data_IF_252607936385
#
_entry.id   IF_252607936385
#
_cell.length_a   1.000
_cell.length_b   1.000
_cell.length_c   1.000
_cell.angle_alpha   90.00
_cell.angle_beta   90.00
_cell.angle_gamma   90.00
#
_symmetry.space_group_name_H-M   'P 1'
#
loop_
_entity.id
_entity.type
_entity.pdbx_description
1 polymer ?
#
# COMPACT_ATOMS: atom_id res chain seq x y z
N UNK A 1 2.79 9.74 5.61
CA UNK A 1 2.42 8.21 4.99
C UNK A 1 1.30 7.27 6.76
N UNK A 2 0.50 6.62 6.17
CA UNK A 2 -0.45 5.74 6.68
C UNK A 2 -0.32 4.84 7.35
N UNK A 3 1.27 4.12 7.01
CA UNK A 3 1.71 3.37 7.29
C UNK A 3 2.89 3.12 6.81
N UNK A 4 4.25 2.75 7.15
CA UNK A 4 5.59 2.59 7.55
C UNK A 4 6.41 1.87 8.53
N UNK A 5 6.18 0.72 8.10
CA UNK A 5 7.09 -0.04 9.09
C UNK A 5 8.31 -1.35 8.58
N UNK A 6 9.29 -1.55 8.97
CA UNK A 6 10.62 -2.53 8.32
C UNK A 6 9.70 -4.00 8.52
N UNK A 7 9.76 -4.86 7.24
CA UNK A 7 9.65 -6.24 7.46
C UNK A 7 10.69 -7.50 7.11
N UNK A 8 10.85 -8.48 7.45
CA UNK A 8 11.45 -9.03 7.01
C UNK A 8 11.14 -10.49 6.96
N UNK A 9 11.78 -12.04 6.71
CA UNK A 9 11.47 -12.93 6.68
C UNK A 9 10.43 -13.53 7.43
N UNK A 10 10.20 -13.04 8.69
CA UNK A 10 9.24 -13.20 9.87
C UNK A 10 7.78 -12.52 9.47
N UNK A 11 7.69 -12.13 8.10
CA UNK A 11 6.84 -11.10 8.30
C UNK A 11 6.14 -10.22 8.78
N UNK A 12 4.86 -9.72 8.93
CA UNK A 12 4.98 -8.08 9.70
C UNK A 12 3.40 -7.99 9.57
N UNK A 13 2.38 -6.74 10.23
CA UNK A 13 1.41 -6.20 10.40
C UNK A 13 1.45 -4.97 10.91
N UNK A 14 1.04 -4.18 9.97
CA UNK A 14 0.56 -2.42 10.23
C UNK A 14 -0.59 -2.26 10.07
N UNK A 15 -1.43 -1.63 10.83
CA UNK A 15 -2.73 -0.83 10.68
C UNK A 15 -2.39 0.80 11.20
N UNK A 16 -2.89 0.91 9.41
CA UNK A 16 -2.87 2.65 9.41
C UNK A 16 -3.14 3.37 10.50
N UNK A 17 -2.88 4.71 10.99
CA UNK A 17 -3.61 5.79 11.30
C UNK A 17 -4.90 5.78 11.26
N UNK A 18 -5.54 5.97 13.14
CA UNK A 18 -6.87 5.45 13.62
C UNK A 18 -7.93 5.79 12.87
N UNK A 19 -8.05 6.33 11.58
CA UNK A 19 -8.97 6.91 10.83
C UNK A 19 -8.75 5.98 8.93
N UNK A 20 -7.80 5.65 8.64
CA UNK A 20 -7.40 5.30 7.33
C UNK A 20 -8.18 3.58 6.97
N UNK A 21 -8.61 3.28 7.66
CA UNK A 21 -9.20 1.85 7.29
C UNK A 21 -8.01 0.69 6.79
N UNK A 22 -7.14 1.11 6.44
CA UNK A 22 -5.75 0.52 5.86
C UNK A 22 -5.05 -0.47 7.19
N UNK A 23 -4.76 -1.68 6.51
CA UNK A 23 -4.45 -2.87 7.08
C UNK A 23 -3.66 -3.49 6.18
N UNK A 24 -2.41 -3.70 6.08
CA UNK A 24 -1.27 -4.05 5.29
C UNK A 24 -0.55 -5.54 6.46
N UNK A 25 -0.59 -6.55 5.69
CA UNK A 25 -0.33 -7.83 6.00
C UNK A 25 0.47 -8.40 5.58
N UNK A 26 1.79 -8.49 5.72
CA UNK A 26 3.03 -9.53 5.28
C UNK A 26 3.21 -10.62 5.54
N UNK A 27 2.99 -11.77 5.25
CA UNK A 27 2.97 -13.53 5.75
C UNK A 27 4.84 -13.72 5.85
N UNK A 28 4.59 -14.59 6.96
CA UNK A 28 5.91 -14.80 6.97
C UNK A 28 6.96 -15.94 5.95
N UNK A 29 7.96 -15.68 5.90
CA UNK A 29 8.55 -15.89 4.48
C UNK A 29 8.59 -15.54 3.74
N UNK A 30 7.57 -14.05 3.09
CA UNK A 30 7.19 -13.56 2.25
C UNK A 30 8.50 -12.77 1.62
N UNK A 31 9.22 -11.88 2.51
CA UNK A 31 10.08 -11.09 2.53
C UNK A 31 11.38 -11.78 2.26
N UNK A 32 12.13 -11.79 1.28
CA UNK A 32 13.22 -12.27 1.23
C UNK A 32 14.47 -11.59 1.98
N UNK A 33 14.34 -10.09 2.45
CA UNK A 33 15.18 -9.13 2.78
C UNK A 33 14.41 -8.29 3.47
N UNK A 34 14.98 -7.75 4.27
CA UNK A 34 14.30 -6.44 5.26
C UNK A 34 13.74 -5.51 4.05
N UNK A 35 12.64 -5.04 4.39
CA UNK A 35 12.53 -4.25 3.49
C UNK A 35 11.24 -3.24 3.81
N UNK A 36 11.23 -2.07 3.99
CA UNK A 36 10.76 -1.24 4.29
C UNK A 36 8.95 -0.40 3.68
N UNK A 37 7.97 -1.79 4.31
CA UNK A 37 6.86 -1.08 3.33
C UNK A 37 6.64 0.19 3.74
N UNK A 38 5.72 1.07 3.19
CA UNK A 38 4.99 2.39 3.51
C UNK A 38 3.81 2.67 2.13
N UNK A 39 3.02 3.14 2.76
CA UNK A 39 1.91 3.59 2.18
C UNK A 39 0.93 4.56 2.61
N UNK A 40 0.36 5.26 1.04
CA UNK A 40 -0.25 6.84 1.33
C UNK A 40 -1.36 7.08 0.46
N UNK A 41 -2.26 7.91 1.06
CA UNK A 41 -3.54 8.31 -0.05
C UNK A 41 -3.02 9.38 -0.76
N UNK A 42 -3.30 9.36 -2.06
CA UNK A 42 -2.57 10.40 -3.20
C UNK A 42 -4.30 11.13 -2.68
N UNK A 43 -3.64 12.60 -3.28
CA UNK A 43 -5.00 13.87 -3.29
C UNK A 43 -5.16 12.65 -4.85
N UNK A 44 -6.79 13.20 -5.48
CA UNK A 44 -6.83 13.04 -6.88
C UNK A 44 -6.33 14.02 -7.42
N UNK A 45 -5.96 15.35 -7.79
CA UNK A 45 -5.44 16.33 -8.00
C UNK A 45 -3.96 15.94 -8.26
N UNK A 46 -3.69 14.89 -7.73
CA UNK A 46 -1.60 14.76 -7.50
C UNK A 46 -1.40 13.40 -8.47
N UNK A 47 -2.76 13.22 -9.15
CA UNK A 47 -2.49 12.24 -9.86
C UNK A 47 -2.39 12.23 -11.07
N UNK A 48 -1.19 11.76 -11.82
CA UNK A 48 -0.78 12.39 -13.16
C UNK A 48 -1.44 11.11 -14.35
N UNK A 49 -1.48 10.67 -13.73
CA UNK A 49 -2.47 9.48 -14.85
C UNK A 49 -3.58 8.88 -13.68
N UNK A 50 -4.84 9.48 -13.94
CA UNK A 50 -5.97 8.82 -12.99
C UNK A 50 -6.43 7.02 -13.95
N UNK A 51 -6.93 6.20 -13.50
CA UNK A 51 -7.35 5.22 -13.96
C UNK A 51 -8.62 5.99 -14.78
N UNK A 52 -8.77 5.26 -16.24
CA UNK A 52 -10.24 5.65 -16.99
C UNK A 52 -11.18 5.40 -16.67
N UNK A 53 -12.31 5.82 -16.20
CA UNK A 53 -13.90 5.56 -15.89
C UNK A 53 -14.69 5.20 -16.89
N UNK A 54 -15.18 4.22 -17.26
CA UNK A 54 -16.75 4.50 -17.37
C UNK A 54 -17.43 5.19 -17.47
N UNK A 55 -18.66 5.30 -18.35
CA UNK A 55 -20.07 5.56 -17.56
C UNK A 55 -20.62 4.43 -16.40
N UNK A 56 -21.37 5.01 -15.36
CA UNK A 56 -21.50 4.79 -14.12
C UNK A 56 -20.09 4.19 -13.26
N UNK A 57 -18.97 4.44 -13.48
CA UNK A 57 -17.83 3.60 -12.52
C UNK A 57 -17.30 5.17 -11.82
N UNK A 58 -17.32 4.44 -10.55
CA UNK A 58 -16.14 5.50 -9.55
C UNK A 58 -15.54 4.85 -9.29
N UNK A 59 -14.31 6.05 -8.01
CA UNK A 59 -13.43 5.21 -7.24
C UNK A 59 -14.02 5.49 -6.10
N UNK A 60 -14.69 4.29 -5.25
CA UNK A 60 -14.84 3.77 -4.21
C UNK A 60 -14.00 4.57 -3.11
N UNK A 61 -12.43 4.69 -3.17
CA UNK A 61 -11.86 5.07 -1.97
C UNK A 61 -9.89 5.87 -2.95
N UNK A 62 -9.94 6.95 -2.07
CA UNK A 62 -8.68 7.32 -2.64
C UNK A 62 -7.47 6.31 -3.24
N UNK A 63 -6.83 6.48 -4.12
CA UNK A 63 -5.94 6.09 -4.97
C UNK A 63 -4.77 5.54 -3.74
N UNK A 64 -4.25 4.39 -3.44
CA UNK A 64 -3.44 4.33 -2.52
C UNK A 64 -2.51 4.39 -3.20
N UNK A 65 -0.88 4.56 -2.80
CA UNK A 65 0.37 4.50 -3.22
C UNK A 65 1.17 3.79 -2.63
N UNK A 66 1.90 2.94 -2.66
CA UNK A 66 2.48 1.60 -1.84
C UNK A 66 4.13 1.67 -2.01
N UNK A 67 4.94 1.84 -1.24
CA UNK A 67 6.35 1.68 -1.40
C UNK A 67 6.98 0.58 -0.95
N UNK A 68 8.62 0.18 -1.47
CA UNK A 68 9.07 0.59 -2.52
C UNK A 68 8.45 -0.12 -3.51
N UNK A 69 8.33 1.24 -4.65
CA UNK A 69 7.94 0.66 -5.88
C UNK A 69 8.34 -1.00 -6.81
N UNK A 70 8.11 -1.83 -7.10
CA UNK A 70 8.56 -2.34 -7.78
C UNK A 70 9.20 -3.80 -6.65
N UNK A 71 8.80 -3.53 -5.16
CA UNK A 71 8.90 -4.11 -4.36
C UNK A 71 8.60 -5.96 -5.09
N UNK A 72 9.35 -6.52 -4.58
CA UNK A 72 8.59 -8.18 -4.84
C UNK A 72 8.57 -9.45 -3.36
N UNK A 73 7.39 -9.67 -3.30
CA UNK A 73 7.39 -10.92 -2.26
C UNK A 73 7.44 -12.13 -2.79
N UNK A 74 7.88 -13.30 -2.10
CA UNK A 74 8.06 -14.42 -2.54
C UNK A 74 6.49 -15.38 -2.90
N UNK A 75 5.77 -15.04 -3.77
CA UNK A 75 4.59 -15.62 -4.16
C UNK A 75 3.94 -15.40 -4.97
#
# INVERSE_FOLDING_TARGET
FLVSFLVDARGGMMKGCRHSGIRIIVPPRRATMPIRVTCRLVKPNKVTNPPALMEGEALATRIIEMGPVGASFLG
#
